data_IF_394637611787
#
_entry.id   IF_394637611787
#
_cell.length_a   1.000
_cell.length_b   1.000
_cell.length_c   1.000
_cell.angle_alpha   90.00
_cell.angle_beta   90.00
_cell.angle_gamma   90.00
#
_symmetry.space_group_name_H-M   'P 1'
#
loop_
_entity.id
_entity.type
_entity.pdbx_description
1 polymer ?
#
# COMPACT_ATOMS: atom_id res chain seq x y z
N UNK A 1 5.13 -14.28 17.64
CA UNK A 1 5.00 -12.96 17.42
C UNK A 1 4.49 -12.76 16.09
N UNK A 2 3.61 -12.06 15.81
CA UNK A 2 3.09 -11.00 14.04
C UNK A 2 4.35 -10.65 13.90
N UNK A 3 4.50 -10.81 12.25
CA UNK A 3 5.62 -10.41 11.58
C UNK A 3 5.01 -8.52 11.49
N UNK A 4 3.65 -8.29 11.17
CA UNK A 4 3.08 -7.25 10.71
C UNK A 4 1.86 -6.79 11.70
N UNK A 5 2.37 -5.99 13.09
CA UNK A 5 1.21 -5.91 14.34
C UNK A 5 0.16 -5.18 14.20
N UNK A 6 0.19 -4.33 12.93
CA UNK A 6 -1.19 -3.92 13.06
C UNK A 6 -2.10 -3.64 11.03
N UNK A 7 -2.86 -3.17 11.09
CA UNK A 7 -3.61 -3.08 9.79
C UNK A 7 -2.87 -2.24 8.91
N UNK A 8 -1.95 -1.30 8.91
CA UNK A 8 -1.29 -0.06 8.11
C UNK A 8 0.08 -0.95 7.69
N UNK A 9 0.57 -1.62 9.01
CA UNK A 9 1.83 -2.41 8.33
C UNK A 9 1.81 -3.72 7.59
N UNK A 10 0.65 -4.03 7.96
CA UNK A 10 -0.35 -5.58 6.70
C UNK A 10 -0.76 -4.59 5.31
N UNK A 11 -1.05 -4.00 5.08
CA UNK A 11 -1.81 -3.35 4.10
C UNK A 11 -0.20 -3.01 3.36
N UNK A 12 0.78 -2.09 4.14
CA UNK A 12 2.06 -1.60 3.14
C UNK A 12 2.89 -2.93 2.87
N UNK A 13 2.75 -3.90 3.58
CA UNK A 13 3.51 -5.09 3.60
C UNK A 13 3.11 -5.82 2.42
N UNK A 14 1.32 -6.04 2.15
CA UNK A 14 0.81 -6.47 0.53
C UNK A 14 1.24 -5.65 -0.30
N UNK A 15 1.23 -4.49 -0.44
CA UNK A 15 1.25 -3.60 -1.44
C UNK A 15 3.04 -3.26 -2.02
N UNK A 16 3.97 -3.68 -1.14
CA UNK A 16 5.20 -3.66 -1.14
C UNK A 16 5.13 -5.25 -1.84
N UNK A 17 4.93 -5.94 -1.22
CA UNK A 17 4.69 -7.20 -2.05
C UNK A 17 4.38 -7.69 -3.25
N UNK A 18 3.51 -7.61 -3.58
CA UNK A 18 2.55 -7.14 -4.72
C UNK A 18 3.45 -6.42 -6.23
N UNK A 19 3.87 -5.34 -5.75
CA UNK A 19 4.90 -4.12 -6.56
C UNK A 19 6.07 -4.62 -6.94
N UNK A 20 6.86 -5.62 -6.10
CA UNK A 20 7.88 -6.33 -5.76
C UNK A 20 8.13 -7.05 -6.77
N UNK A 21 7.55 -8.07 -6.57
CA UNK A 21 7.51 -9.38 -6.74
C UNK A 21 7.24 -9.63 -8.11
N UNK A 22 6.61 -8.31 -8.89
CA UNK A 22 6.40 -8.54 -10.39
C UNK A 22 5.57 -9.60 -11.02
N UNK A 23 4.67 -10.09 -9.97
CA UNK A 23 4.03 -11.35 -10.22
C UNK A 23 3.07 -11.74 -11.59
N UNK A 24 2.89 -10.33 -12.04
CA UNK A 24 2.10 -10.13 -13.72
C UNK A 24 2.92 -9.78 -14.38
N UNK A 25 2.55 -9.91 -15.94
CA UNK A 25 3.37 -9.23 -17.08
C UNK A 25 3.00 -7.41 -16.79
N UNK A 26 2.29 -6.99 -16.76
CA UNK A 26 1.93 -5.56 -16.56
C UNK A 26 0.88 -5.50 -15.19
N UNK A 27 0.99 -4.17 -15.00
CA UNK A 27 -0.54 -3.81 -14.18
C UNK A 27 -0.17 -4.15 -12.37
N UNK A 28 1.21 -4.96 -11.57
CA UNK A 28 1.47 -4.68 -10.75
C UNK A 28 1.44 -3.76 -9.53
N UNK A 29 1.50 -2.51 -10.20
CA UNK A 29 1.20 -1.52 -9.55
C UNK A 29 -0.80 -0.72 -9.01
N UNK A 30 -0.81 -0.96 -10.30
CA UNK A 30 -2.54 -1.55 -9.91
C UNK A 30 -3.78 -1.87 -9.12
N UNK A 31 -2.59 -3.74 -9.30
CA UNK A 31 -2.92 -4.66 -8.48
C UNK A 31 -2.55 -4.43 -6.74
N UNK A 32 -1.20 -3.81 -6.99
CA UNK A 32 -1.17 -3.96 -5.76
C UNK A 32 -1.70 -2.21 -4.78
N UNK A 33 -2.05 -1.20 -5.00
CA UNK A 33 -3.04 -0.58 -4.72
C UNK A 33 -4.13 -1.18 -4.29
N UNK A 34 -4.71 -1.75 -5.19
CA UNK A 34 -6.74 -2.74 -5.60
C UNK A 34 -6.11 -3.55 -4.37
N UNK A 35 -5.16 -4.42 -3.87
CA UNK A 35 -5.47 -5.41 -3.24
C UNK A 35 -5.14 -4.58 -1.67
N UNK A 36 -4.33 -3.25 -1.47
CA UNK A 36 -3.94 -2.73 -0.26
C UNK A 36 -5.22 -1.76 -0.08
N UNK A 37 -6.22 -1.42 -1.05
CA UNK A 37 -7.32 -0.39 -0.43
C UNK A 37 -8.93 -1.35 -0.33
N UNK A 38 -8.64 -2.61 -0.44
CA UNK A 38 -9.70 -3.89 -0.55
C UNK A 38 -9.26 -4.23 0.96
N UNK A 39 -7.86 -4.22 1.32
CA UNK A 39 -8.09 -4.69 2.56
C UNK A 39 -7.92 -3.68 3.67
N UNK A 40 -7.88 -2.43 3.14
CA UNK A 40 -8.51 -1.46 4.49
C UNK A 40 -9.79 -1.14 4.40
N UNK A 41 -10.56 -1.43 3.08
CA UNK A 41 -11.92 -1.40 3.51
C UNK A 41 -12.83 -1.84 4.28
N UNK A 42 -12.03 -3.89 4.20
CA UNK A 42 -12.75 -4.97 5.10
C UNK A 42 -12.00 -4.25 6.23
N UNK A 43 -11.14 -4.22 6.93
CA UNK A 43 -10.80 -3.94 8.12
C UNK A 43 -11.52 -2.33 8.50
N UNK A 44 -12.16 -1.65 7.63
CA UNK A 44 -12.95 -0.31 8.21
C UNK A 44 -12.33 0.65 7.83
N UNK A 45 -11.19 0.63 7.25
CA UNK A 45 -10.44 1.82 7.18
C UNK A 45 -11.11 2.03 5.72
N UNK A 46 -11.22 4.01 5.27
CA UNK A 46 -11.77 3.82 3.99
C UNK A 46 -10.87 4.66 3.66
N UNK A 47 -10.49 3.50 2.11
CA UNK A 47 -8.96 4.05 1.16
C UNK A 47 -9.53 5.31 0.16
N UNK A 48 -10.90 5.35 0.05
CA UNK A 48 -11.36 6.37 -0.94
C UNK A 48 -11.00 7.71 -0.58
N UNK A 49 -10.32 7.74 0.46
CA UNK A 49 -9.67 9.21 1.31
C UNK A 49 -8.52 9.34 0.44
N UNK A 50 -7.47 8.44 0.14
CA UNK A 50 -6.12 8.72 -0.91
C UNK A 50 -6.11 9.41 -1.96
N UNK A 51 -5.99 10.61 -2.22
CA UNK A 51 -6.51 11.06 -3.98
C UNK A 51 -5.32 10.63 -5.06
N UNK A 52 -5.60 10.12 -6.10
CA UNK A 52 -5.03 9.68 -7.24
C UNK A 52 -3.65 10.06 -7.56
N UNK A 53 -3.09 11.28 -7.06
CA UNK A 53 -1.90 11.70 -7.31
C UNK A 53 -1.28 11.10 -6.42
N UNK A 54 -1.28 11.07 -5.02
CA UNK A 54 -1.09 10.35 -3.60
C UNK A 54 -1.00 8.76 -4.03
N UNK A 55 -1.86 7.99 -4.71
CA UNK A 55 -1.78 6.84 -5.06
C UNK A 55 -0.17 6.55 -5.63
N UNK A 56 -0.69 7.30 -6.92
CA UNK A 56 0.49 7.17 -7.99
C UNK A 56 1.83 7.29 -7.68
N UNK A 57 2.25 8.33 -6.79
CA UNK A 57 3.76 8.66 -6.24
C UNK A 57 3.58 7.61 -5.27
N UNK A 58 3.05 7.06 -4.58
CA UNK A 58 3.26 6.19 -3.79
C UNK A 58 3.73 4.67 -4.27
N UNK A 59 2.56 4.00 -4.94
CA UNK A 59 3.15 3.02 -5.97
C UNK A 59 4.27 3.18 -6.67
N UNK A 60 4.73 4.40 -7.31
CA UNK A 60 5.94 4.87 -7.77
C UNK A 60 7.40 4.81 -6.97
N UNK A 61 7.22 5.43 -5.94
CA UNK A 61 8.08 4.97 -4.56
C UNK A 61 8.38 3.64 -4.45
N UNK A 62 7.24 2.93 -4.36
CA UNK A 62 7.46 0.90 -3.58
C UNK A 62 8.03 1.00 -5.23
N UNK A 63 7.91 0.98 -6.16
CA UNK A 63 8.34 0.03 -7.24
C UNK A 63 9.68 0.72 -7.56
N UNK A 64 10.18 1.69 -7.60
CA UNK A 64 11.63 2.47 -7.29
C UNK A 64 12.46 1.73 -6.68
N UNK A 65 11.79 1.01 -4.98
CA UNK A 65 12.82 0.39 -3.90
C UNK A 65 12.83 1.57 -3.22
N UNK A 66 11.93 3.03 -2.95
CA UNK A 66 12.85 3.95 -2.32
C UNK A 66 11.89 4.22 -1.45
N UNK A 67 10.84 3.29 -1.14
CA UNK A 67 10.17 3.16 0.33
C UNK A 67 9.96 1.68 1.21
N UNK A 68 10.53 1.51 2.12
CA UNK A 68 10.21 0.56 2.64
C UNK A 68 8.91 0.12 4.02
N UNK A 69 8.68 -1.13 3.78
CA UNK A 69 7.54 -1.21 4.46
C UNK A 69 7.06 -0.22 5.80
N UNK A 70 7.67 0.03 6.65
CA UNK A 70 7.47 0.77 7.76
C UNK A 70 7.26 2.17 6.96
N UNK A 71 7.79 3.23 6.43
CA UNK A 71 7.86 4.18 5.63
C UNK A 71 6.04 4.08 4.94
N UNK A 72 5.77 3.09 4.03
CA UNK A 72 5.06 2.94 3.76
C UNK A 72 4.01 3.18 4.45
N UNK A 73 3.87 2.34 5.35
CA UNK A 73 2.77 2.20 6.84
C UNK A 73 2.25 3.30 6.77
N UNK A 74 3.51 4.11 7.44
CA UNK A 74 2.98 5.73 7.87
C UNK A 74 2.89 6.71 7.34
N UNK A 75 3.25 6.39 5.54
CA UNK A 75 2.20 7.14 4.55
C UNK A 75 0.99 6.81 4.34
N UNK A 76 0.76 5.66 4.26
CA UNK A 76 -0.75 5.40 4.49
C UNK A 76 -1.99 5.91 5.30
N UNK A 77 -1.63 6.05 6.13
CA UNK A 77 -2.32 6.25 7.53
C UNK A 77 -2.06 7.74 7.21
N UNK A 78 -0.73 8.29 7.00
CA UNK A 78 -1.05 9.96 6.80
C UNK A 78 -2.09 10.79 5.29
N UNK A 79 -2.16 9.69 4.49
CA UNK A 79 -2.75 9.69 3.38
C UNK A 79 -4.02 9.39 3.69
N UNK A 80 -4.86 8.87 4.58
CA UNK A 80 -5.81 8.10 5.10
C UNK A 80 -6.53 8.95 6.00
N UNK A 81 -5.64 9.08 6.98
CA UNK A 81 -6.56 9.28 8.46
C UNK A 81 -6.34 11.10 8.33
N UNK A 82 -5.85 11.73 7.61
CA UNK A 82 -6.10 13.33 7.63
C UNK A 82 -7.19 14.16 7.08
#
# INVERSE_FOLDING_TARGET
DDAYPDRWTKAAALLHSVVKNHALVDGNKRLGWLACAVFLEINGIDATRATDDDIVELVTAVAAGTMEVGELAERLREMIET
#
